data_IF_453556708977
#
_entry.id   IF_453556708977
#
_cell.length_a   1.000
_cell.length_b   1.000
_cell.length_c   1.000
_cell.angle_alpha   90.00
_cell.angle_beta   90.00
_cell.angle_gamma   90.00
#
_symmetry.space_group_name_H-M   'P 1'
#
loop_
_entity.id
_entity.type
_entity.pdbx_description
1 polymer ?
#
# COMPACT_ATOMS: atom_id res chain seq x y z
N UNK A 1 -3.44 -9.10 -9.84
CA UNK A 1 -2.65 -7.87 -10.63
C UNK A 1 -1.76 -8.30 -12.03
N UNK A 2 -1.36 -9.04 -11.78
CA UNK A 2 -0.33 -9.49 -13.12
C UNK A 2 -1.11 -9.03 -14.28
N UNK A 3 -2.25 -9.99 -14.50
CA UNK A 3 -2.96 -9.87 -15.74
C UNK A 3 -3.83 -7.84 -15.99
N UNK A 4 -3.81 -7.45 -14.96
CA UNK A 4 -4.30 -6.17 -14.93
C UNK A 4 -3.13 -5.53 -15.15
N UNK A 5 -1.74 -5.61 -15.02
CA UNK A 5 -0.95 -4.68 -15.55
C UNK A 5 -0.12 -4.98 -17.26
N UNK A 6 -0.74 -6.76 -17.44
CA UNK A 6 -0.66 -7.17 -18.53
C UNK A 6 -1.77 -6.51 -19.74
N UNK A 7 -2.85 -6.24 -18.93
CA UNK A 7 -3.56 -5.36 -19.59
C UNK A 7 -3.29 -3.66 -19.52
N UNK A 8 -2.69 -3.32 -18.88
CA UNK A 8 -2.55 -1.72 -19.15
C UNK A 8 -1.29 -1.41 -19.93
N UNK A 9 -0.39 -2.48 -20.15
CA UNK A 9 0.68 -2.71 -21.16
C UNK A 9 -0.06 -3.12 -22.62
N UNK A 10 -1.06 -3.53 -22.44
CA UNK A 10 -1.78 -3.80 -23.91
C UNK A 10 -1.90 -2.92 -24.55
N UNK A 11 -2.69 -2.31 -23.77
CA UNK A 11 -3.63 -0.47 -23.91
C UNK A 11 -2.60 0.19 -23.99
N UNK A 12 -1.23 0.57 -23.26
CA UNK A 12 -0.37 1.59 -23.67
C UNK A 12 -0.08 1.44 -25.22
N UNK A 13 0.64 2.72 -25.83
CA UNK A 13 1.12 2.93 -27.00
C UNK A 13 2.22 2.61 -26.84
N UNK A 14 3.20 2.42 -28.01
CA UNK A 14 4.58 1.98 -28.65
C UNK A 14 5.52 3.24 -27.48
N UNK A 15 6.50 2.91 -26.79
CA UNK A 15 7.07 3.71 -25.79
C UNK A 15 5.93 4.44 -24.73
N UNK A 16 4.94 4.35 -24.19
CA UNK A 16 3.65 4.36 -23.56
C UNK A 16 4.36 4.45 -22.22
N UNK A 17 4.29 4.80 -20.59
CA UNK A 17 4.52 4.78 -19.87
C UNK A 17 3.20 3.70 -19.07
N UNK A 18 3.63 2.93 -18.21
CA UNK A 18 2.90 2.38 -17.35
C UNK A 18 3.06 2.65 -15.69
N UNK A 19 2.49 3.47 -15.01
CA UNK A 19 2.80 3.68 -13.85
C UNK A 19 2.05 2.81 -12.74
N UNK A 20 2.35 2.61 -11.38
CA UNK A 20 1.27 2.44 -10.65
C UNK A 20 1.98 3.05 -9.86
N UNK A 21 0.61 3.53 -8.42
CA UNK A 21 1.13 4.16 -7.34
C UNK A 21 0.12 3.82 -6.13
N UNK A 22 0.89 3.19 -5.35
CA UNK A 22 0.02 2.33 -4.60
C UNK A 22 0.94 2.02 -3.12
N UNK A 23 0.26 1.93 -1.78
CA UNK A 23 0.96 1.45 -0.62
C UNK A 23 1.78 0.21 -1.04
N UNK A 24 2.88 -0.11 0.00
CA UNK A 24 3.69 -0.90 -0.10
C UNK A 24 4.21 -1.33 1.11
N UNK A 25 4.41 -3.16 1.12
CA UNK A 25 5.17 -3.46 2.53
C UNK A 25 6.86 -3.81 1.78
N UNK A 26 7.28 -3.83 3.11
CA UNK A 26 9.01 -4.11 3.15
C UNK A 26 9.40 -5.72 2.86
N UNK A 27 8.88 -6.78 3.91
CA UNK A 27 8.64 -7.87 3.79
C UNK A 27 7.01 -8.58 3.90
N UNK A 28 7.37 -9.55 3.45
CA UNK A 28 5.90 -10.66 3.61
C UNK A 28 5.25 -11.00 4.87
N UNK A 29 5.99 -10.56 5.92
CA UNK A 29 5.88 -10.59 7.40
C UNK A 29 4.68 -9.39 7.82
N UNK A 30 5.53 -8.32 7.07
CA UNK A 30 4.70 -7.03 7.49
C UNK A 30 3.27 -7.12 6.19
N UNK A 31 3.78 -7.57 5.10
CA UNK A 31 1.76 -7.76 4.19
C UNK A 31 1.44 -8.24 4.76
N UNK A 32 1.32 -9.35 5.32
CA UNK A 32 0.18 -10.39 6.14
C UNK A 32 -0.43 -9.61 7.16
N UNK A 33 0.81 -8.94 7.91
CA UNK A 33 0.37 -7.91 8.85
C UNK A 33 -0.83 -6.70 8.57
N UNK A 34 -0.37 -5.93 7.47
CA UNK A 34 -1.21 -4.88 7.04
C UNK A 34 -2.39 -5.82 6.73
N UNK A 35 -2.35 -6.76 6.11
CA UNK A 35 -3.58 -7.23 5.35
C UNK A 35 -4.55 -7.69 6.16
N UNK A 36 -4.37 -8.15 7.48
CA UNK A 36 -5.17 -8.71 8.13
C UNK A 36 -6.03 -7.18 8.81
N UNK A 37 -5.27 -5.97 9.47
CA UNK A 37 -5.64 -5.06 10.19
C UNK A 37 -6.60 -4.10 9.17
N UNK A 38 -6.00 -3.94 7.64
CA UNK A 38 -6.57 -3.11 6.54
C UNK A 38 -7.84 -3.86 5.91
N UNK A 39 -8.41 -5.19 5.83
CA UNK A 39 -9.58 -5.80 5.88
C UNK A 39 -10.59 -5.31 6.77
N UNK A 40 -9.96 -5.02 7.62
CA UNK A 40 -10.75 -5.08 8.96
C UNK A 40 -11.35 -3.23 9.04
N UNK A 41 -10.23 -2.74 8.66
CA UNK A 41 -10.79 -0.90 8.19
C UNK A 41 -11.39 -0.76 6.86
N UNK A 42 -11.24 -1.56 5.73
CA UNK A 42 -11.46 -1.52 4.74
C UNK A 42 -12.38 -3.24 4.17
N UNK A 43 -13.36 -3.34 4.35
CA UNK A 43 -13.74 -4.56 4.00
C UNK A 43 -13.40 -4.90 2.62
N UNK A 44 -13.54 -4.33 1.67
CA UNK A 44 -13.00 -4.16 -0.02
C UNK A 44 -11.32 -4.55 -0.48
N UNK A 45 -10.38 -4.47 0.61
CA UNK A 45 -9.41 -4.72 0.68
C UNK A 45 -8.62 -6.00 0.26
N UNK A 46 -8.10 -5.95 -0.47
CA UNK A 46 -7.51 -7.69 -1.37
C UNK A 46 -6.14 -7.68 -0.68
N UNK A 47 -5.33 -7.22 -1.36
CA UNK A 47 -3.79 -7.14 -0.83
C UNK A 47 -2.51 -6.10 -1.04
N UNK A 48 -1.76 -5.92 -0.53
CA UNK A 48 -0.78 -5.15 -0.09
C UNK A 48 0.30 -5.89 -0.35
N UNK A 49 0.76 -5.28 -1.76
CA UNK A 49 2.01 -6.34 -2.35
C UNK A 49 3.18 -5.43 -1.73
N UNK A 50 4.56 -6.07 -1.52
CA UNK A 50 5.80 -6.00 -1.14
C UNK A 50 6.65 -5.59 -2.23
N UNK A 51 7.60 -4.69 -2.05
CA UNK A 51 8.43 -3.63 -2.90
C UNK A 51 8.96 -5.26 -4.00
N UNK A 52 9.53 -5.88 -3.44
CA UNK A 52 9.62 -6.98 -4.29
C UNK A 52 8.92 -7.98 -5.46
N UNK A 53 7.68 -7.75 -4.85
CA UNK A 53 5.83 -8.51 -5.51
C UNK A 53 5.98 -7.25 -6.78
N UNK A 54 5.88 -5.95 -6.31
CA UNK A 54 5.98 -4.81 -7.25
C UNK A 54 6.89 -5.09 -8.60
N UNK A 55 8.11 -5.00 -8.00
CA UNK A 55 9.36 -5.52 -9.22
C UNK A 55 9.12 -6.45 -10.01
N UNK A 56 8.98 -7.69 -9.54
CA UNK A 56 8.91 -8.58 -9.67
C UNK A 56 7.51 -8.62 -11.28
N UNK A 57 6.19 -8.30 -11.25
CA UNK A 57 5.03 -7.70 -11.78
C UNK A 57 5.60 -7.03 -12.79
N UNK A 58 6.39 -6.17 -12.26
CA UNK A 58 7.03 -5.50 -13.83
C UNK A 58 8.04 -6.25 -14.71
N UNK A 59 8.59 -6.49 -13.89
CA UNK A 59 9.38 -7.89 -14.93
C UNK A 59 8.69 -8.67 -15.67
N UNK A 60 8.05 -9.31 -14.71
CA UNK A 60 6.80 -10.57 -15.85
C UNK A 60 6.10 -10.05 -16.85
N UNK A 61 5.90 -8.69 -16.80
CA UNK A 61 5.20 -7.76 -17.67
C UNK A 61 5.89 -7.39 -18.79
N UNK A 62 7.40 -7.80 -18.88
CA UNK A 62 8.74 -7.29 -19.76
C UNK A 62 8.13 -6.02 -20.23
N UNK A 63 7.73 -4.99 -18.95
CA UNK A 63 7.93 -3.21 -18.94
C UNK A 63 9.82 -2.92 -19.23
N UNK A 64 10.16 -2.46 -19.79
CA UNK A 64 11.42 -1.86 -20.22
C UNK A 64 11.56 -0.49 -18.93
N UNK A 65 12.80 -0.35 -19.06
CA UNK A 65 13.41 1.17 -18.46
C UNK A 65 12.63 1.58 -17.40
N UNK A 66 12.92 0.38 -15.93
CA UNK A 66 11.95 0.20 -15.09
C UNK A 66 12.56 0.89 -13.93
N UNK A 67 11.53 2.15 -13.52
CA UNK A 67 12.31 3.12 -12.24
C UNK A 67 11.20 2.94 -11.00
N UNK A 68 11.57 3.72 -10.04
CA UNK A 68 10.67 3.22 -8.59
C UNK A 68 11.23 4.93 -8.20
N UNK A 69 10.16 5.59 -7.33
CA UNK A 69 10.26 6.62 -6.00
C UNK A 69 9.86 6.14 -5.05
N UNK A 70 9.59 6.52 -4.34
CA UNK A 70 9.07 6.68 -2.87
C UNK A 70 8.78 8.03 -2.05
N UNK A 71 7.62 7.69 -1.47
CA UNK A 71 7.66 8.95 -0.80
C UNK A 71 6.45 8.41 0.62
N UNK A 72 6.37 9.18 1.50
CA UNK A 72 5.04 9.01 2.52
C UNK A 72 3.88 9.91 2.90
N UNK A 73 2.74 9.34 2.85
CA UNK A 73 1.50 10.12 3.43
C UNK A 73 1.32 9.79 4.37
N UNK A 74 0.86 10.92 5.22
CA UNK A 74 1.01 11.57 6.46
C UNK A 74 -0.36 11.74 6.63
N UNK A 75 -1.47 10.72 7.43
CA UNK A 75 -2.75 10.98 7.65
C UNK A 75 -3.37 10.31 9.05
N UNK A 76 -4.07 11.45 9.57
CA UNK A 76 -4.89 10.77 10.59
C UNK A 76 -5.49 10.06 11.22
N UNK A 77 -5.40 8.97 11.94
CA UNK A 77 -6.26 7.68 12.00
C UNK A 77 -7.81 7.44 12.13
N UNK A 78 -8.13 8.71 12.18
CA UNK A 78 -9.81 8.53 12.71
C UNK A 78 -10.43 9.25 11.45
N UNK A 79 -9.44 9.94 10.65
CA UNK A 79 -9.76 10.52 9.18
C UNK A 79 -9.72 9.44 8.47
N UNK A 80 -8.98 8.59 8.44
CA UNK A 80 -8.94 7.36 7.63
C UNK A 80 -9.81 6.19 7.85
N UNK A 81 -10.15 6.20 9.47
CA UNK A 81 -11.13 5.07 9.70
C UNK A 81 -12.83 5.28 8.82
N UNK A 82 -12.79 7.32 9.36
CA UNK A 82 -14.02 7.86 8.74
C UNK A 82 -14.39 7.77 7.23
N UNK A 83 -13.55 7.64 6.66
CA UNK A 83 -13.69 7.43 5.02
C UNK A 83 -13.47 6.06 4.62
N UNK A 84 -13.66 5.18 5.52
CA UNK A 84 -13.78 3.88 5.25
C UNK A 84 -15.14 2.96 5.96
N UNK A 85 -14.90 1.72 5.39
CA UNK A 85 -16.31 0.78 5.58
C UNK A 85 -16.49 0.02 6.74
N UNK A 86 -15.09 -0.13 7.80
CA UNK A 86 -15.30 -0.94 9.13
C UNK A 86 -16.44 -1.41 9.69
N UNK A 87 -16.38 -2.69 9.92
CA UNK A 87 -17.74 -2.74 11.00
C UNK A 87 -17.76 -1.73 13.12
N UNK A 88 -18.53 -1.49 13.14
CA UNK A 88 -18.63 -0.57 14.12
C UNK A 88 -17.86 -1.36 15.40
N UNK A 89 -18.14 -2.87 15.40
CA UNK A 89 -17.00 -4.08 16.08
C UNK A 89 -15.47 -4.08 16.26
N UNK A 90 -14.92 -3.25 15.03
CA UNK A 90 -13.71 -3.45 14.42
C UNK A 90 -12.62 -2.45 14.89
N UNK A 91 -13.72 -1.12 14.73
CA UNK A 91 -12.75 0.38 14.97
C UNK A 91 -12.05 0.10 16.30
N UNK A 92 -12.57 -0.55 17.49
CA UNK A 92 -11.76 -0.72 18.58
C UNK A 92 -10.04 -1.31 18.36
N UNK A 93 -10.83 -2.66 17.57
CA UNK A 93 -9.19 -3.25 17.22
C UNK A 93 -8.32 -2.66 16.29
N UNK A 94 -8.61 -1.69 14.95
CA UNK A 94 -8.16 -1.15 14.67
C UNK A 94 -7.22 0.42 15.24
N UNK A 95 -7.77 0.77 16.11
CA UNK A 95 -7.45 1.27 16.76
C UNK A 95 -6.16 1.74 17.68
N UNK A 96 -6.76 0.31 18.52
CA UNK A 96 -5.40 -0.66 19.26
C UNK A 96 -4.10 -1.15 18.73
N UNK A 97 -4.52 -1.44 17.32
CA UNK A 97 -3.18 -1.74 16.31
C UNK A 97 -2.30 -0.79 15.96
N UNK A 98 -3.06 -0.02 15.52
CA UNK A 98 -2.04 1.50 15.75
C UNK A 98 -1.12 1.96 16.91
N UNK A 99 -2.34 1.84 17.98
CA UNK A 99 -1.16 2.45 18.98
C UNK A 99 -0.41 1.65 19.44
N UNK A 100 -0.09 0.12 19.67
CA UNK A 100 0.16 -1.14 20.07
C UNK A 100 1.73 -0.49 19.03
N UNK A 101 1.43 -0.52 17.27
CA UNK A 101 2.65 -0.39 16.73
C UNK A 101 3.35 0.73 16.64
N UNK A 102 2.89 1.73 16.93
CA UNK A 102 3.50 3.08 17.55
C UNK A 102 5.21 2.73 17.53
N UNK A 103 6.00 3.59 16.96
CA UNK A 103 7.24 3.27 16.66
C UNK A 103 7.88 1.69 16.39
N UNK A 104 6.77 1.18 16.14
CA UNK A 104 7.22 -0.10 15.62
C UNK A 104 7.86 -0.78 14.14
N UNK A 105 6.18 -0.15 13.61
CA UNK A 105 6.14 -0.50 11.81
C UNK A 105 6.07 -1.91 11.86
N UNK A 106 5.53 -2.72 12.60
CA UNK A 106 4.97 -3.94 12.39
C UNK A 106 4.09 -3.79 11.53
N UNK A 107 3.18 -2.92 11.34
CA UNK A 107 2.08 -3.16 10.21
C UNK A 107 2.89 -2.69 9.39
N UNK A 108 3.61 -1.57 9.06
CA UNK A 108 4.00 -0.83 7.66
C UNK A 108 3.25 0.24 7.70
N UNK A 109 2.43 0.66 8.78
CA UNK A 109 1.80 2.14 8.77
C UNK A 109 2.34 3.54 8.60
N UNK A 110 3.59 3.34 9.69
CA UNK A 110 4.79 4.36 10.32
C UNK A 110 3.88 4.69 11.32
N UNK A 111 3.22 4.13 12.18
CA UNK A 111 2.39 4.73 13.19
C UNK A 111 2.88 5.76 14.09
N UNK A 112 2.63 6.74 14.16
CA UNK A 112 3.47 8.14 15.30
C UNK A 112 2.26 9.10 16.10
N UNK A 113 2.78 9.57 17.46
CA UNK A 113 1.60 10.36 17.91
C UNK A 113 2.15 12.41 17.21
N UNK A 114 1.38 12.59 16.90
CA UNK A 114 1.06 13.98 16.78
C UNK A 114 0.23 15.18 17.09
N UNK A 115 0.17 15.56 18.46
CA UNK A 115 -0.26 16.41 19.20
C UNK A 115 -1.45 15.71 19.70
N UNK A 116 -0.76 14.82 20.19
CA UNK A 116 -2.02 13.55 20.91
C UNK A 116 -2.71 12.64 20.62
N UNK A 117 -2.83 13.10 18.86
CA UNK A 117 -3.78 11.99 18.18
C UNK A 117 -2.79 11.20 17.21
N UNK A 118 -3.22 9.97 17.22
CA UNK A 118 -2.07 9.11 16.57
C UNK A 118 -2.66 9.30 14.67
N UNK A 119 -1.40 9.40 14.08
CA UNK A 119 -1.12 9.30 12.81
C UNK A 119 -0.27 8.43 12.03
N UNK A 120 -1.08 7.93 10.76
CA UNK A 120 -0.02 7.21 10.08
C UNK A 120 1.29 7.64 8.98
N UNK A 121 2.31 7.01 8.54
CA UNK A 121 2.96 7.92 7.54
C UNK A 121 3.08 6.65 6.63
N UNK A 122 2.24 7.02 5.69
CA UNK A 122 2.19 5.02 4.37
C UNK A 122 3.29 5.33 3.53
N UNK A 123 3.62 4.24 3.81
CA UNK A 123 4.76 4.29 2.36
C UNK A 123 4.00 3.86 1.14
N UNK A 124 4.05 5.39 -0.01
CA UNK A 124 3.57 5.15 -1.29
C UNK A 124 4.98 4.58 -1.94
N UNK A 125 4.93 3.53 -3.23
CA UNK A 125 5.69 3.39 -3.89
C UNK A 125 5.06 4.18 -4.97
N UNK A 126 5.71 4.56 -6.37
CA UNK A 126 5.49 4.98 -7.35
C UNK A 126 7.08 4.36 -8.17
N UNK A 127 5.86 3.28 -9.15
CA UNK A 127 6.76 2.36 -10.24
C UNK A 127 6.24 2.73 -11.78
N UNK A 128 7.59 2.87 -12.48
CA UNK A 128 7.11 3.11 -13.73
C UNK A 128 7.94 2.19 -14.91
N UNK A 129 6.99 1.80 -15.76
CA UNK A 129 7.95 1.20 -16.49
C UNK A 129 7.43 1.72 -17.97
N UNK A 130 7.64 1.30 -19.48
CA UNK A 130 7.60 1.64 -20.62
C UNK A 130 7.20 0.06 -21.47
N UNK A 131 6.27 0.25 -22.12
CA UNK A 131 6.22 -0.44 -23.44
C UNK A 131 6.93 -0.43 -24.10
N UNK A 132 7.81 -1.80 -24.62
CA UNK A 132 8.75 -1.09 -25.98
C UNK A 132 7.91 -1.18 -27.37
#
# INVERSE_FOLDING_TARGET
PGDVLKEMKRVAQKRGKVVVIDVFTTSEEQSKAYNNIEKLRDPSHVHTLTLNSFQSLFKKAELINVTSKFYRVEIDLEQQIKASFPKKSDIPIIRKAALDDIGKDRLGWGAFLKERKVCLSLPIAVIAGEKA
#
